data_IF_640559539834
#
_entry.id   IF_640559539834
#
_cell.length_a   1.000
_cell.length_b   1.000
_cell.length_c   1.000
_cell.angle_alpha   90.00
_cell.angle_beta   90.00
_cell.angle_gamma   90.00
#
_symmetry.space_group_name_H-M   'P 1'
#
loop_
_entity.id
_entity.type
_entity.pdbx_description
1 polymer ?
#
# COMPACT_ATOMS: atom_id res chain seq x y z
N UNK A 1 12.46 -13.30 20.94
CA UNK A 1 12.60 -11.87 20.15
C UNK A 1 12.20 -12.32 18.69
N UNK A 2 11.73 -13.50 17.92
CA UNK A 2 11.57 -12.95 17.00
C UNK A 2 10.13 -12.08 16.27
N UNK A 3 8.86 -12.33 16.98
CA UNK A 3 7.59 -11.69 16.64
C UNK A 3 7.45 -10.64 17.39
N UNK A 4 8.72 -9.91 18.05
CA UNK A 4 8.45 -8.58 18.60
C UNK A 4 9.13 -7.33 17.40
N UNK A 5 9.60 -8.42 16.95
CA UNK A 5 11.28 -7.63 15.89
C UNK A 5 10.63 -7.19 14.57
N UNK A 6 10.06 -8.80 13.93
CA UNK A 6 8.94 -8.31 12.62
C UNK A 6 7.56 -7.29 12.80
N UNK A 7 7.37 -7.26 13.96
CA UNK A 7 6.24 -6.56 13.97
C UNK A 7 6.86 -4.76 14.44
N UNK A 8 8.44 -4.39 14.59
CA UNK A 8 8.87 -3.25 14.68
C UNK A 8 9.10 -2.56 13.49
N UNK A 9 8.97 -3.52 12.58
CA UNK A 9 9.88 -2.90 11.03
C UNK A 9 8.26 -3.33 10.00
N UNK A 10 7.09 -3.47 10.71
CA UNK A 10 5.66 -4.04 9.80
C UNK A 10 5.94 -2.24 9.37
N UNK A 11 5.51 -0.88 10.55
CA UNK A 11 4.86 -0.09 9.92
C UNK A 11 5.58 0.50 8.78
N UNK A 12 6.89 0.31 8.54
CA UNK A 12 8.40 0.67 7.77
C UNK A 12 8.05 0.25 6.51
N UNK A 13 7.64 -0.99 6.74
CA UNK A 13 7.50 -1.73 5.09
C UNK A 13 6.09 -1.38 4.65
N UNK A 14 5.02 -1.31 5.15
CA UNK A 14 3.94 -1.02 5.18
C UNK A 14 3.84 0.86 4.79
N UNK A 15 4.83 1.92 5.10
CA UNK A 15 4.82 3.10 4.37
C UNK A 15 5.62 3.06 3.04
N UNK A 16 6.45 1.82 3.25
CA UNK A 16 7.25 1.60 1.73
C UNK A 16 6.43 1.15 0.65
N UNK A 17 5.32 0.33 0.81
CA UNK A 17 4.38 -0.42 -0.07
C UNK A 17 3.77 0.93 -0.19
N UNK A 18 2.81 1.37 0.48
CA UNK A 18 2.39 2.50 0.07
C UNK A 18 2.29 3.57 -0.87
N UNK A 19 3.51 4.02 -0.39
CA UNK A 19 4.59 4.99 -1.37
C UNK A 19 5.06 4.32 -2.71
N UNK A 20 5.38 3.67 -2.59
CA UNK A 20 6.08 2.92 -4.28
C UNK A 20 4.76 2.61 -4.86
N UNK A 21 3.52 1.60 -4.43
CA UNK A 21 2.17 1.29 -5.23
C UNK A 21 1.30 2.95 -5.59
N UNK A 22 1.03 4.15 -4.92
CA UNK A 22 0.64 5.27 -5.00
C UNK A 22 1.49 5.70 -6.13
N UNK A 23 2.75 6.00 -6.30
CA UNK A 23 3.69 6.54 -7.69
C UNK A 23 3.25 5.68 -8.67
N UNK A 24 3.14 4.45 -8.33
CA UNK A 24 3.24 3.75 -9.71
C UNK A 24 1.77 3.50 -10.36
N UNK A 25 0.59 3.72 -9.71
CA UNK A 25 -0.59 4.06 -9.96
C UNK A 25 -1.04 5.14 -10.48
N UNK A 26 -0.43 6.09 -10.07
CA UNK A 26 -0.64 7.50 -10.70
C UNK A 26 0.44 7.62 -12.46
N UNK A 27 1.81 6.63 -12.42
CA UNK A 27 2.49 7.05 -13.67
C UNK A 27 2.58 5.97 -14.90
N UNK A 28 1.24 5.08 -14.54
CA UNK A 28 0.49 4.12 -15.30
C UNK A 28 -0.67 4.77 -16.37
N UNK A 29 -0.53 3.75 -17.64
CA UNK A 29 -1.40 4.91 -18.13
C UNK A 29 -2.89 3.51 -18.60
N UNK A 30 -4.01 3.68 -18.56
CA UNK A 30 -4.76 4.90 -17.71
C UNK A 30 -4.33 4.81 -16.23
N UNK A 31 -4.01 5.89 -15.31
CA UNK A 31 -4.06 5.87 -14.27
C UNK A 31 -4.94 5.08 -13.37
N UNK A 32 -4.29 4.31 -11.79
CA UNK A 32 -5.11 3.56 -11.24
C UNK A 32 -6.25 4.46 -10.34
N UNK A 33 -6.41 5.50 -10.57
CA UNK A 33 -6.39 6.57 -9.81
C UNK A 33 -6.09 8.07 -10.12
N UNK A 34 -6.97 9.08 -10.01
CA UNK A 34 -7.41 10.12 -10.84
C UNK A 34 -6.21 11.44 -10.49
N UNK A 35 -5.51 11.04 -9.03
CA UNK A 35 -4.60 11.71 -8.42
C UNK A 35 -3.33 12.22 -9.12
N UNK A 36 -2.41 13.22 -9.32
CA UNK A 36 -0.89 13.52 -9.68
C UNK A 36 -0.11 14.18 -8.30
N UNK A 37 -0.62 13.85 -7.21
CA UNK A 37 0.14 14.46 -6.36
C UNK A 37 1.60 13.89 -6.26
N UNK A 38 2.17 12.54 -6.36
CA UNK A 38 3.33 12.22 -6.30
C UNK A 38 3.69 12.00 -8.02
N UNK A 39 3.45 12.20 -8.84
CA UNK A 39 3.53 11.81 -10.35
C UNK A 39 4.45 13.01 -10.42
N UNK A 40 5.62 12.84 -11.09
CA UNK A 40 6.74 13.62 -11.45
C UNK A 40 5.81 15.10 -11.93
N UNK A 41 6.73 16.14 -11.31
CA UNK A 41 6.13 17.56 -11.27
C UNK A 41 5.46 18.38 -10.62
N UNK A 42 4.13 18.65 -10.76
CA UNK A 42 3.79 20.13 -10.09
C UNK A 42 2.83 20.00 -9.33
N UNK A 43 2.61 18.31 -8.75
CA UNK A 43 1.23 17.95 -7.82
C UNK A 43 2.73 17.78 -6.55
N UNK A 44 3.84 17.47 -6.22
CA UNK A 44 4.29 17.31 -5.32
C UNK A 44 5.15 19.30 -4.93
N UNK A 45 5.14 19.45 -5.80
CA UNK A 45 6.09 20.93 -5.98
C UNK A 45 4.98 22.30 -5.26
N UNK A 46 3.90 21.79 -5.89
CA UNK A 46 2.86 22.58 -4.82
C UNK A 46 2.89 22.65 -3.38
N UNK A 47 2.40 20.69 -3.15
CA UNK A 47 2.68 20.24 -1.73
C UNK A 47 4.06 20.68 -0.81
N UNK A 48 5.18 20.99 -1.68
CA UNK A 48 5.83 21.38 -0.95
C UNK A 48 6.02 22.92 -0.43
N UNK A 49 5.47 23.77 -1.66
CA UNK A 49 4.95 25.16 -0.71
C UNK A 49 3.93 25.05 0.08
N UNK A 50 2.94 24.79 0.32
CA UNK A 50 2.06 24.29 1.04
C UNK A 50 2.07 23.85 2.63
N UNK A 51 3.20 22.69 2.46
CA UNK A 51 3.15 22.03 3.33
C UNK A 51 5.11 21.85 3.46
N UNK A 52 6.08 22.81 3.48
CA UNK A 52 7.24 22.36 3.33
C UNK A 52 7.99 21.45 4.30
N UNK A 53 7.54 20.88 5.27
CA UNK A 53 8.04 20.00 6.29
C UNK A 53 7.48 18.18 5.92
N UNK A 54 5.79 18.85 5.30
CA UNK A 54 5.00 17.49 5.28
C UNK A 54 4.50 16.73 4.09
N UNK A 55 5.20 17.59 3.03
CA UNK A 55 4.50 17.54 1.53
C UNK A 55 4.47 16.20 0.93
N UNK A 56 5.10 15.46 1.37
CA UNK A 56 4.77 13.75 0.75
C UNK A 56 4.26 13.20 1.91
N UNK A 57 4.34 13.28 3.03
CA UNK A 57 3.09 12.53 3.70
C UNK A 57 1.81 13.11 3.32
N UNK A 58 1.88 14.67 2.91
CA UNK A 58 0.50 15.00 2.69
C UNK A 58 0.02 13.98 1.19
N UNK A 59 1.28 13.87 0.49
CA UNK A 59 1.01 13.46 -0.74
C UNK A 59 0.44 11.79 -0.64
N UNK A 60 1.12 10.89 -0.26
CA UNK A 60 0.79 9.28 0.03
C UNK A 60 -0.74 9.55 1.05
N UNK A 61 -1.35 10.23 2.14
CA UNK A 61 -2.18 10.86 2.37
C UNK A 61 -3.84 11.15 1.51
N UNK A 62 -3.40 12.23 0.66
CA UNK A 62 -4.24 12.54 -0.48
C UNK A 62 -4.55 11.41 -1.93
N UNK A 63 -3.16 10.93 -2.27
CA UNK A 63 -3.27 9.60 -2.86
C UNK A 63 -3.95 8.60 -2.48
N UNK A 64 -3.33 8.35 -1.30
CA UNK A 64 -3.90 6.99 -0.34
C UNK A 64 -5.33 6.69 -0.12
N UNK A 65 -6.15 8.10 0.13
CA UNK A 65 -7.55 8.25 -0.26
C UNK A 65 -8.26 7.90 -1.46
N UNK A 66 -7.57 8.54 -2.35
CA UNK A 66 -8.09 8.03 -4.10
C UNK A 66 -8.10 6.39 -3.96
N UNK A 67 -6.63 5.88 -3.85
CA UNK A 67 -6.45 4.56 -4.27
C UNK A 67 -7.45 3.89 -3.02
N UNK A 68 -7.85 4.61 -1.61
CA UNK A 68 -8.79 3.55 -1.25
C UNK A 68 -10.12 3.49 -1.32
N UNK A 69 -10.65 4.61 -1.51
CA UNK A 69 -11.84 4.74 -2.42
C UNK A 69 -12.02 3.47 -4.22
N UNK A 70 -10.77 4.02 -4.85
CA UNK A 70 -10.91 2.64 -6.02
C UNK A 70 -11.03 0.72 -5.77
N UNK A 71 -9.87 1.20 -4.54
CA UNK A 71 -9.88 -0.62 -3.61
C UNK A 71 -11.50 -1.07 -3.19
N UNK A 72 -11.60 0.14 -2.00
CA UNK A 72 -13.15 -0.20 -1.67
C UNK A 72 -14.13 -0.70 -3.03
N UNK A 73 -14.30 0.21 -3.69
CA UNK A 73 -14.92 -0.11 -4.83
C UNK A 73 -15.31 -1.69 -5.93
N UNK A 74 -13.66 -1.57 -6.08
CA UNK A 74 -12.88 -3.03 -6.49
C UNK A 74 -13.28 -4.47 -5.65
N UNK A 75 -13.03 -4.55 -4.44
CA UNK A 75 -13.10 -5.28 -3.69
C UNK A 75 -14.65 -5.82 -2.79
N UNK A 76 -15.04 -4.14 -2.49
CA UNK A 76 -16.06 -4.26 -1.45
C UNK A 76 -15.73 -4.32 -0.20
N UNK A 77 -16.23 -2.75 0.70
CA UNK A 77 -15.50 -2.27 1.71
C UNK A 77 -15.98 -2.78 3.25
N UNK A 78 -16.71 -3.99 3.28
CA UNK A 78 -17.28 -4.90 4.71
C UNK A 78 -16.31 -5.92 4.66
N UNK A 79 -16.12 -6.58 5.58
CA UNK A 79 -15.39 -7.55 6.27
C UNK A 79 -13.83 -8.08 5.01
N UNK A 80 -12.92 -6.35 5.07
CA UNK A 80 -11.50 -6.69 4.37
C UNK A 80 -10.83 -5.69 4.92
N UNK A 81 -9.62 -6.09 4.75
CA UNK A 81 -8.83 -5.08 4.72
C UNK A 81 -7.78 -5.16 3.89
N UNK A 82 -7.19 -3.89 3.14
CA UNK A 82 -6.08 -3.78 1.65
C UNK A 82 -5.41 -2.72 2.19
N UNK A 83 -3.91 -2.74 1.77
CA UNK A 83 -3.16 -1.74 1.59
C UNK A 83 -3.35 -0.26 2.34
N UNK A 84 -4.38 0.17 1.93
CA UNK A 84 -5.41 1.68 2.09
C UNK A 84 -6.21 1.66 2.72
N UNK A 85 -6.26 0.74 3.51
CA UNK A 85 -7.52 0.45 4.95
C UNK A 85 -7.21 -0.85 5.78
N UNK A 86 -6.32 -0.59 6.40
CA UNK A 86 -5.79 -1.80 7.27
C UNK A 86 -6.59 -1.48 8.78
N UNK A 87 -6.34 -2.96 9.57
CA UNK A 87 -7.18 -2.48 10.79
C UNK A 87 -6.64 -1.11 11.99
N UNK A 88 -7.37 -0.36 12.36
CA UNK A 88 -7.07 0.96 13.14
C UNK A 88 -5.53 0.86 14.35
N UNK A 89 -5.20 -0.56 14.60
CA UNK A 89 -4.26 -0.29 15.49
C UNK A 89 -2.84 -0.12 14.33
N UNK A 90 -2.90 -1.12 13.27
CA UNK A 90 -2.02 -1.04 12.49
C UNK A 90 -1.75 0.58 11.55
N UNK A 91 -3.06 1.28 11.46
CA UNK A 91 -3.06 2.50 10.73
C UNK A 91 -2.42 3.29 11.76
N UNK A 92 -2.09 3.64 13.04
CA UNK A 92 -2.16 3.80 14.02
C UNK A 92 -0.11 4.48 14.08
N UNK A 93 0.08 2.76 14.07
CA UNK A 93 1.59 2.67 14.05
C UNK A 93 2.25 3.55 12.64
N UNK A 94 1.13 2.98 11.70
CA UNK A 94 1.69 3.86 10.46
C UNK A 94 1.95 4.74 10.70
N UNK A 95 0.74 5.55 10.89
CA UNK A 95 0.68 7.07 10.75
C UNK A 95 1.62 7.79 12.33
N UNK A 96 2.19 6.37 13.22
CA UNK A 96 3.12 7.27 13.99
C UNK A 96 4.58 7.25 13.04
N UNK A 97 4.44 6.13 12.64
CA UNK A 97 5.75 5.93 11.70
C UNK A 97 6.55 7.56 10.99
N UNK A 98 5.36 7.64 10.29
CA UNK A 98 5.14 8.83 9.43
C UNK A 98 5.80 9.92 9.60
N UNK A 99 5.27 10.29 11.00
CA UNK A 99 5.48 11.04 12.09
C UNK A 99 7.10 11.35 12.60
N UNK A 100 7.54 10.12 12.97
CA UNK A 100 8.94 9.78 13.42
C UNK A 100 10.25 9.68 12.90
N UNK A 101 10.04 9.85 11.47
CA UNK A 101 10.46 9.28 10.45
C UNK A 101 11.99 9.96 10.69
N UNK A 102 12.83 9.43 10.29
CA UNK A 102 14.59 9.85 9.59
C UNK A 102 14.98 10.42 8.38
N UNK A 103 15.60 11.50 8.17
CA UNK A 103 15.55 12.23 7.48
C UNK A 103 16.09 10.98 5.87
N UNK A 104 16.56 9.77 6.09
CA UNK A 104 17.36 9.40 5.09
C UNK A 104 16.33 8.21 4.38
N UNK A 105 15.49 7.77 5.00
CA UNK A 105 14.72 6.61 4.50
C UNK A 105 13.28 7.27 3.74
N UNK A 106 13.33 8.74 4.09
CA UNK A 106 12.18 9.56 3.74
C UNK A 106 12.82 10.41 2.44
N UNK A 107 13.88 10.68 2.35
CA UNK A 107 14.86 10.96 1.20
C UNK A 107 14.68 9.80 -0.02
N UNK A 108 14.71 8.85 0.03
CA UNK A 108 14.80 7.52 -0.26
C UNK A 108 13.51 7.30 -1.58
N UNK A 109 12.38 7.40 -0.40
CA UNK A 109 11.39 7.18 -0.81
C UNK A 109 10.43 8.18 -1.79
N UNK A 110 10.98 9.51 -1.55
CA UNK A 110 11.04 10.84 -2.02
C UNK A 110 11.51 11.13 -2.86
N UNK A 111 13.04 10.55 -3.92
CA UNK A 111 13.61 10.55 -4.53
C UNK A 111 13.11 9.64 -5.71
N UNK A 112 12.54 8.64 -5.37
CA UNK A 112 11.85 7.19 -6.12
C UNK A 112 10.67 7.85 -6.29
N UNK A 113 9.95 8.63 -5.70
CA UNK A 113 8.55 9.04 -6.31
C UNK A 113 8.70 10.08 -7.35
N UNK A 114 9.59 10.93 -6.74
CA UNK A 114 9.54 12.26 -7.51
C UNK A 114 10.60 12.59 -8.78
N UNK A 115 11.29 11.87 -8.40
CA UNK A 115 12.69 11.90 -9.81
C UNK A 115 12.95 9.68 -10.50
N UNK A 116 12.08 9.21 -10.06
CA UNK A 116 11.96 7.98 -10.55
C UNK A 116 11.29 7.79 -11.62
N UNK A 117 11.81 6.99 -12.84
CA UNK A 117 10.51 6.56 -13.90
C UNK A 117 9.96 5.57 -13.23
N UNK A 118 8.96 5.19 -14.36
CA UNK A 118 8.10 3.83 -14.02
C UNK A 118 9.14 2.71 -13.70
N UNK A 119 9.92 1.90 -14.61
CA UNK A 119 11.04 1.27 -13.95
C UNK A 119 11.55 1.07 -13.05
N UNK A 120 12.50 2.03 -12.44
CA UNK A 120 13.19 2.31 -11.73
C UNK A 120 11.84 2.05 -10.17
N UNK A 121 11.30 2.50 -10.41
CA UNK A 121 9.82 2.33 -9.33
C UNK A 121 9.34 1.03 -9.18
N UNK A 122 9.14 0.26 -10.37
CA UNK A 122 9.07 -1.20 -10.30
C UNK A 122 9.88 -2.14 -9.76
N UNK A 123 11.64 -1.76 -9.65
CA UNK A 123 12.44 -2.68 -9.48
C UNK A 123 12.62 -2.20 -7.61
N UNK A 124 12.42 -0.99 -7.05
CA UNK A 124 12.05 -0.93 -5.75
C UNK A 124 10.67 -1.64 -5.36
N UNK A 125 9.92 -1.84 -5.82
CA UNK A 125 8.74 -2.65 -5.59
C UNK A 125 9.28 -4.28 -5.40
N UNK A 126 10.12 -4.61 -7.46
CA UNK A 126 10.58 -5.86 -6.75
C UNK A 126 11.76 -6.21 -5.40
N UNK A 127 12.39 -5.68 -5.23
CA UNK A 127 13.35 -4.99 -4.02
C UNK A 127 12.27 -5.44 -2.95
N UNK A 128 11.55 -5.32 -2.30
CA UNK A 128 10.33 -5.54 -1.44
C UNK A 128 9.49 -6.75 -1.61
N UNK A 129 9.66 -7.45 -2.68
CA UNK A 129 8.64 -8.34 -3.08
C UNK A 129 9.32 -9.63 -2.48
N UNK A 130 11.07 -9.69 -1.84
CA UNK A 130 11.75 -10.67 -1.77
C UNK A 130 11.26 -11.83 -2.88
N UNK A 131 11.72 -12.86 -2.11
CA UNK A 131 11.41 -13.93 -3.08
C UNK A 131 9.85 -14.26 -3.81
N UNK A 132 9.23 -13.40 -3.58
CA UNK A 132 8.04 -13.97 -3.69
C UNK A 132 7.29 -13.59 -4.93
N UNK A 133 6.93 -14.56 -5.75
CA UNK A 133 6.39 -14.42 -6.92
C UNK A 133 4.65 -14.80 -7.13
N UNK A 134 4.46 -13.89 -8.19
CA UNK A 134 2.54 -14.40 -8.35
C UNK A 134 2.74 -13.72 -10.10
N UNK A 135 1.78 -14.95 -10.74
CA UNK A 135 1.78 -14.48 -12.15
C UNK A 135 0.37 -13.79 -12.66
N UNK A 136 -0.01 -13.30 -13.82
CA UNK A 136 -0.93 -12.56 -14.04
C UNK A 136 -2.09 -11.92 -13.26
N UNK A 137 -1.75 -11.42 -12.14
CA UNK A 137 -2.90 -10.80 -11.24
C UNK A 137 -3.69 -9.67 -11.50
N UNK A 138 -4.92 -9.86 -11.75
CA UNK A 138 -6.07 -8.95 -12.19
C UNK A 138 -7.02 -8.94 -11.09
N UNK A 139 -7.56 -8.02 -10.57
CA UNK A 139 -8.47 -7.78 -10.13
C UNK A 139 -8.52 -7.96 -8.29
N UNK A 140 -9.61 -8.12 -7.67
CA UNK A 140 -9.61 -8.87 -6.12
C UNK A 140 -8.75 -10.14 -5.73
N UNK A 141 -7.51 -9.94 -5.23
CA UNK A 141 -7.10 -10.78 -4.93
C UNK A 141 -7.22 -11.37 -3.36
N UNK A 142 -7.37 -11.94 -2.88
CA UNK A 142 -7.72 -12.63 -1.30
C UNK A 142 -6.00 -13.01 -1.09
N UNK A 143 -5.24 -12.13 -0.17
CA UNK A 143 -3.97 -12.92 0.12
C UNK A 143 -3.72 -13.37 1.55
N UNK A 144 -5.28 -13.59 2.48
CA UNK A 144 -5.28 -14.19 3.53
C UNK A 144 -6.29 -13.74 4.42
N UNK A 145 -6.59 -14.12 6.20
CA UNK A 145 -7.23 -13.94 6.46
C UNK A 145 -7.07 -12.37 7.66
N UNK A 146 -7.50 -12.05 8.53
CA UNK A 146 -7.43 -10.75 9.52
C UNK A 146 -6.09 -11.41 10.38
N UNK A 147 -5.78 -12.44 10.73
CA UNK A 147 -4.23 -12.81 11.32
C UNK A 147 -3.14 -12.51 10.45
N UNK A 148 -3.42 -12.83 9.43
CA UNK A 148 -1.66 -12.59 8.28
C UNK A 148 -1.57 -11.26 8.10
N UNK A 149 -2.41 -10.16 8.57
CA UNK A 149 -2.24 -8.71 8.50
C UNK A 149 -1.22 -8.20 9.11
N UNK A 150 -0.76 -9.15 10.12
CA UNK A 150 0.48 -8.82 11.13
C UNK A 150 1.99 -9.60 10.95
N UNK A 151 1.81 -9.62 9.41
CA UNK A 151 2.79 -11.19 8.82
C UNK A 151 3.55 -10.65 8.09
N UNK A 152 4.69 -10.03 8.04
CA UNK A 152 5.77 -9.59 6.89
C UNK A 152 5.77 -10.28 5.41
N UNK A 153 5.63 -11.67 6.06
CA UNK A 153 5.45 -12.42 5.09
C UNK A 153 4.21 -12.40 3.87
N UNK A 154 2.68 -11.65 4.10
CA UNK A 154 1.70 -11.23 3.38
C UNK A 154 2.21 -10.51 2.84
N UNK A 155 2.77 -9.40 3.31
CA UNK A 155 3.14 -7.97 2.22
C UNK A 155 3.85 -8.31 1.40
N UNK A 156 4.74 -9.40 1.80
CA UNK A 156 5.51 -10.13 0.27
C UNK A 156 4.76 -10.13 -0.74
N UNK A 157 3.78 -11.16 -0.39
CA UNK A 157 2.39 -11.20 -1.28
C UNK A 157 1.76 -10.39 -1.88
N UNK A 158 1.53 -9.81 -0.99
CA UNK A 158 0.47 -8.30 -1.42
C UNK A 158 1.99 -7.76 -2.35
N UNK A 159 2.97 -7.15 -2.45
CA UNK A 159 3.65 -6.51 -3.16
C UNK A 159 3.72 -7.84 -4.59
N UNK A 160 3.86 -8.86 -4.09
CA UNK A 160 4.35 -9.42 -5.42
C UNK A 160 3.23 -9.35 -6.60
N UNK A 161 1.52 -9.15 -5.95
CA UNK A 161 0.46 -9.22 -6.81
C UNK A 161 0.48 -7.39 -7.72
N UNK A 162 0.97 -6.73 -6.82
CA UNK A 162 0.73 -5.46 -7.26
C UNK A 162 1.71 -5.52 -8.51
N UNK A 163 3.17 -5.74 -8.00
CA UNK A 163 4.46 -5.93 -9.52
C UNK A 163 3.55 -6.64 -10.44
N UNK A 164 2.95 -7.77 -10.24
CA UNK A 164 2.50 -8.71 -11.51
C UNK A 164 1.79 -8.14 -11.90
N UNK A 165 0.52 -7.18 -11.62
CA UNK A 165 -0.17 -6.25 -12.24
C UNK A 165 0.36 -5.23 -13.15
N UNK A 166 1.17 -4.33 -12.19
CA UNK A 166 1.92 -3.10 -12.86
C UNK A 166 2.83 -3.82 -14.39
N UNK A 167 3.50 -5.05 -13.99
CA UNK A 167 4.36 -5.81 -15.44
C UNK A 167 2.84 -5.79 -16.29
N UNK A 168 2.00 -6.82 -15.60
CA UNK A 168 1.31 -7.04 -16.49
C UNK A 168 0.37 -6.06 -17.35
N UNK A 169 -0.44 -4.64 -17.38
CA UNK A 169 -0.44 -3.32 -17.50
C UNK A 169 -2.34 -3.78 -16.92
N UNK A 170 -2.54 -4.33 -15.96
CA UNK A 170 -3.75 -5.07 -15.57
C UNK A 170 -3.77 -4.30 -14.25
N UNK A 171 -5.16 -4.01 -13.28
CA UNK A 171 -5.39 -3.48 -12.23
C UNK A 171 -5.64 -5.13 -10.97
N UNK A 172 -5.27 -5.16 -9.85
CA UNK A 172 -5.43 -5.67 -8.91
C UNK A 172 -5.46 -4.94 -7.74
N UNK A 173 -6.24 -5.90 -6.72
CA UNK A 173 -6.69 -5.37 -5.35
C UNK A 173 -6.13 -6.49 -4.36
N UNK A 174 -5.14 -6.50 -3.81
CA UNK A 174 -4.73 -7.28 -2.90
C UNK A 174 -6.07 -7.13 -1.36
N UNK A 175 -6.06 -7.79 -1.21
CA UNK A 175 -7.00 -7.94 0.72
C UNK A 175 -6.89 -8.85 1.36
N UNK A 176 -7.25 -8.54 2.60
CA UNK A 176 -7.52 -9.56 3.74
C UNK A 176 -8.46 -9.83 3.87
N UNK A 177 -9.37 -11.38 4.56
CA UNK A 177 -11.02 -11.14 4.79
C UNK A 177 -10.73 -10.96 6.38
N UNK A 178 -11.77 -11.01 6.74
CA UNK A 178 -12.21 -10.87 8.27
C UNK A 178 -13.11 -12.16 7.60
N UNK A 179 -12.60 -12.90 8.82
CA UNK A 179 -13.38 -14.09 8.93
C UNK A 179 -14.86 -14.46 9.13
N UNK A 180 -15.46 -14.81 8.09
CA UNK A 180 -16.53 -14.75 8.85
C UNK A 180 -17.10 -15.14 10.17
N UNK A 181 -18.14 -14.16 10.89
CA UNK A 181 -18.86 -14.75 12.19
C UNK A 181 -19.37 -16.02 11.74
N UNK A 182 -19.11 -17.42 12.30
CA UNK A 182 -20.14 -18.18 12.02
C UNK A 182 -21.09 -18.24 13.03
N UNK A 183 -22.02 -18.47 11.46
CA UNK A 183 -23.37 -18.13 12.20
C UNK A 183 -23.82 -18.64 12.94
N UNK A 184 -24.68 -18.00 14.53
CA UNK A 184 -24.96 -18.57 15.60
C UNK A 184 -26.15 -19.51 14.24
N UNK A 185 -25.85 -20.89 14.79
CA UNK A 185 -27.19 -21.58 14.50
C UNK A 185 -28.43 -21.50 15.24
N UNK A 186 -29.24 -20.84 15.02
CA UNK A 186 -30.22 -20.46 15.58
C UNK A 186 -31.03 -22.10 16.15
N UNK A 187 -31.04 -22.46 17.78
CA UNK A 187 -31.24 -22.65 18.15
C UNK A 187 -33.09 -22.93 18.29
N UNK A 188 -33.85 -23.65 17.15
CA UNK A 188 -34.72 -23.91 17.44
C UNK A 188 -35.09 -24.76 18.62
N UNK A 189 -35.43 -23.98 19.88
CA UNK A 189 -36.11 -25.28 20.73
C UNK A 189 -37.52 -24.55 20.84
#
# INVERSE_FOLDING_TARGET
MGKTQEIEHLPELVVSFRAIVLVLGEMVNPPWWGTQFLKRGTGIRILEKLYPRTAFQAAIQAAGKAACEIHDQAIGRRGVFHLFRLPEALELEVFGFLASFDDSLYAKLRETASNGDKESSVTVLESLCGDCEVDNAVGPICIGERSDIWRLESYKKVAAVYLSAFKGHSKAYPYFEIAKEVGFASFRG
#
